data_IF_263828414063
#
_entry.id   IF_263828414063
#
_cell.length_a   1.000
_cell.length_b   1.000
_cell.length_c   1.000
_cell.angle_alpha   90.00
_cell.angle_beta   90.00
_cell.angle_gamma   90.00
#
_symmetry.space_group_name_H-M   'P 1'
#
loop_
_entity.id
_entity.type
_entity.pdbx_description
1 polymer ?
#
# COMPACT_ATOMS: atom_id res chain seq x y z
N UNK A 1 -4.45 -14.40 27.38
CA UNK A 1 -4.60 -15.34 26.80
C UNK A 1 -4.84 -13.97 25.63
N UNK A 2 -3.93 -13.11 25.07
CA UNK A 2 -4.07 -11.71 24.02
C UNK A 2 -4.27 -12.06 22.52
N UNK A 3 -5.40 -12.04 21.75
CA UNK A 3 -5.84 -12.31 20.59
C UNK A 3 -4.69 -11.44 19.54
N UNK A 4 -4.13 -11.95 18.84
CA UNK A 4 -3.27 -11.21 17.24
C UNK A 4 -4.46 -10.58 16.28
N UNK A 5 -4.44 -9.16 16.42
CA UNK A 5 -5.44 -8.22 15.91
C UNK A 5 -4.43 -8.08 15.01
N UNK A 6 -4.64 -8.86 13.79
CA UNK A 6 -3.82 -8.57 12.55
C UNK A 6 -5.42 -8.64 11.61
N UNK A 7 -6.06 -7.43 11.38
CA UNK A 7 -7.11 -6.96 10.43
C UNK A 7 -6.65 -6.30 9.15
N UNK A 8 -7.31 -6.49 7.98
CA UNK A 8 -6.91 -6.12 6.96
C UNK A 8 -8.31 -5.47 6.63
N UNK A 9 -8.67 -4.14 6.21
CA UNK A 9 -9.50 -3.65 5.65
C UNK A 9 -9.66 -3.02 4.46
N UNK A 10 -10.55 -3.05 3.12
CA UNK A 10 -10.35 -2.83 2.63
C UNK A 10 -11.45 -1.59 2.00
N UNK A 11 -11.12 -0.26 1.99
CA UNK A 11 -12.22 0.55 2.09
C UNK A 11 -12.26 1.13 0.73
N UNK A 12 -13.55 0.88 -0.13
CA UNK A 12 -13.64 2.09 -1.49
C UNK A 12 -14.03 3.35 -1.46
N UNK A 13 -13.15 4.89 -1.33
CA UNK A 13 -13.45 5.82 -0.97
C UNK A 13 -13.43 6.20 -2.70
N UNK A 14 -14.11 7.60 -2.84
CA UNK A 14 -14.47 8.34 -3.26
C UNK A 14 -14.14 9.71 -3.58
N UNK A 15 -13.47 10.52 -4.62
CA UNK A 15 -12.47 11.30 -4.66
C UNK A 15 -13.15 12.64 -3.83
N UNK A 16 -11.89 13.43 -3.41
CA UNK A 16 -11.80 14.85 -3.17
C UNK A 16 -10.50 15.37 -3.04
N UNK A 17 -10.96 16.93 -3.34
CA UNK A 17 -9.53 17.66 -3.50
C UNK A 17 -8.50 18.23 -2.99
N UNK A 18 -7.40 18.42 -3.35
CA UNK A 18 -6.03 18.50 -2.32
C UNK A 18 -6.27 20.11 -1.65
N UNK A 19 -5.76 20.25 -0.55
CA UNK A 19 -4.54 21.17 -0.37
C UNK A 19 -3.28 21.03 0.53
N UNK A 20 -2.75 21.91 0.38
CA UNK A 20 -0.94 21.49 0.15
C UNK A 20 -0.71 22.29 1.38
N UNK A 21 -0.38 21.61 2.68
CA UNK A 21 0.98 22.66 3.76
C UNK A 21 1.96 21.89 4.35
N UNK A 22 2.86 22.25 3.54
CA UNK A 22 4.37 22.25 4.66
C UNK A 22 5.34 21.87 5.43
N UNK A 23 6.15 20.92 5.59
CA UNK A 23 7.58 21.20 6.34
C UNK A 23 8.04 20.41 7.61
N UNK A 24 9.69 19.67 7.24
CA UNK A 24 9.90 19.46 8.19
C UNK A 24 10.27 18.14 8.50
N UNK A 25 11.36 17.53 8.18
CA UNK A 25 12.57 17.00 9.39
C UNK A 25 13.61 16.11 8.33
N UNK A 26 15.05 17.06 7.93
CA UNK A 26 16.21 15.96 7.42
C UNK A 26 16.64 15.47 8.45
N UNK A 27 17.02 14.64 8.69
CA UNK A 27 17.80 13.49 8.26
C UNK A 27 17.61 11.54 8.80
N UNK A 28 16.10 12.02 8.87
CA UNK A 28 15.74 9.99 8.95
C UNK A 28 14.29 10.05 8.12
N UNK A 29 14.79 11.28 7.41
CA UNK A 29 13.57 10.89 5.82
C UNK A 29 13.96 9.83 4.66
N UNK A 30 15.39 9.87 4.51
CA UNK A 30 15.74 9.31 3.32
C UNK A 30 15.38 7.84 3.77
N UNK A 31 15.12 7.35 4.69
CA UNK A 31 14.75 5.65 4.61
C UNK A 31 13.45 5.31 4.69
N UNK A 32 12.75 6.30 5.54
CA UNK A 32 11.59 6.02 5.50
C UNK A 32 10.61 6.86 4.10
N UNK A 33 11.09 7.21 3.13
CA UNK A 33 10.56 7.99 1.78
C UNK A 33 11.38 6.77 1.16
N UNK A 34 12.31 5.70 1.03
CA UNK A 34 12.76 5.76 0.49
C UNK A 34 11.48 4.11 0.38
N UNK A 35 11.54 3.11 1.42
CA UNK A 35 10.43 2.51 2.33
C UNK A 35 9.26 2.63 1.70
N UNK A 36 8.33 3.85 1.73
CA UNK A 36 7.63 4.48 1.22
C UNK A 36 7.26 4.09 -0.56
N UNK A 37 8.38 4.62 -0.79
CA UNK A 37 8.98 4.33 -2.49
C UNK A 37 8.92 2.84 -2.89
N UNK A 38 9.70 2.43 -2.01
CA UNK A 38 9.51 0.76 -2.31
C UNK A 38 8.53 -0.14 -2.40
N UNK A 39 7.82 0.21 -1.33
CA UNK A 39 6.17 -0.05 -1.09
C UNK A 39 5.35 0.17 -2.29
N UNK A 40 4.96 1.90 -2.55
CA UNK A 40 4.91 1.90 -3.84
C UNK A 40 4.43 1.56 -4.77
N UNK A 41 5.94 1.19 -5.36
CA UNK A 41 6.42 0.85 -6.60
C UNK A 41 6.03 -1.05 -6.59
N UNK A 42 5.94 -1.60 -5.22
CA UNK A 42 5.83 -2.93 -5.27
C UNK A 42 4.31 -3.28 -5.38
N UNK A 43 3.70 -1.87 -4.85
CA UNK A 43 2.21 -2.53 -4.75
C UNK A 43 1.46 -1.85 -6.72
N UNK A 44 1.96 -1.21 -6.95
CA UNK A 44 1.84 -0.58 -8.24
C UNK A 44 2.29 -1.74 -9.35
N UNK A 45 3.22 -2.40 -9.69
CA UNK A 45 3.59 -3.32 -10.77
C UNK A 45 2.64 -5.14 -10.12
N UNK A 46 2.41 -4.87 -8.96
CA UNK A 46 1.88 -6.47 -8.76
C UNK A 46 0.42 -6.17 -8.39
N UNK A 47 -0.05 -4.76 -7.61
CA UNK A 47 -1.60 -4.95 -7.36
C UNK A 47 -2.32 -4.18 -8.75
N UNK A 48 -1.35 -3.43 -9.27
CA UNK A 48 -2.27 -2.00 -10.57
C UNK A 48 -2.63 -2.94 -11.89
N UNK A 49 -3.46 -2.69 -12.41
CA UNK A 49 -3.79 -2.88 -13.45
C UNK A 49 -4.34 -2.04 -14.86
N UNK A 50 -3.84 -2.22 -15.92
CA UNK A 50 -4.30 -1.24 -16.79
C UNK A 50 -3.05 -0.93 -17.69
N UNK A 51 -2.85 0.70 -18.27
CA UNK A 51 -1.66 1.39 -19.04
C UNK A 51 -1.62 2.84 -17.96
N UNK A 52 -1.99 3.26 -17.23
CA UNK A 52 -2.18 4.16 -16.60
C UNK A 52 -2.02 3.29 -14.82
N UNK A 53 -0.99 3.00 -14.29
CA UNK A 53 -0.80 2.42 -12.90
C UNK A 53 -0.36 3.55 -12.21
N UNK A 54 -0.63 3.28 -10.80
CA UNK A 54 -0.31 4.32 -9.73
C UNK A 54 -0.33 4.21 -8.64
N UNK A 55 0.39 4.34 -7.56
CA UNK A 55 0.12 3.96 -5.96
C UNK A 55 1.53 4.47 -5.42
N UNK A 56 0.75 4.84 -4.14
CA UNK A 56 0.93 6.08 -3.05
C UNK A 56 0.97 5.17 -1.74
N UNK A 57 1.85 5.47 -0.79
CA UNK A 57 1.93 5.39 0.45
C UNK A 57 0.99 6.51 1.26
N UNK A 58 0.17 6.05 1.60
CA UNK A 58 -0.57 7.68 2.68
C UNK A 58 -0.51 7.78 4.24
N UNK A 59 -0.20 6.06 4.37
CA UNK A 59 0.14 6.30 5.79
C UNK A 59 1.24 5.95 5.97
N UNK A 60 2.66 5.60 6.61
CA UNK A 60 3.30 5.08 6.92
C UNK A 60 3.98 5.07 8.19
N UNK A 61 3.05 4.75 9.83
CA UNK A 61 3.15 4.74 11.05
C UNK A 61 4.55 3.82 11.88
N UNK A 62 5.38 4.21 12.76
CA UNK A 62 5.65 3.15 13.48
C UNK A 62 5.58 3.47 14.68
N UNK A 63 4.36 2.76 15.71
CA UNK A 63 4.74 2.49 17.15
C UNK A 63 5.20 1.85 17.92
N UNK A 64 6.40 1.78 18.36
CA UNK A 64 7.85 0.86 19.03
C UNK A 64 7.77 -0.30 17.77
N UNK A 65 7.00 -1.70 17.90
CA UNK A 65 7.34 -2.61 17.01
C UNK A 65 6.10 -2.67 15.76
N UNK A 66 5.02 -2.17 16.23
CA UNK A 66 4.14 -2.14 15.10
C UNK A 66 3.98 -1.17 14.42
N UNK A 67 4.03 -1.43 13.00
CA UNK A 67 4.09 -0.12 11.65
C UNK A 67 2.31 -0.52 11.65
N UNK A 68 1.86 0.58 11.57
CA UNK A 68 0.12 0.54 10.40
C UNK A 68 0.74 1.75 9.10
N UNK A 69 0.30 0.88 7.88
CA UNK A 69 0.38 1.06 6.46
C UNK A 69 -0.75 1.04 5.97
N UNK A 70 -0.94 2.45 5.31
CA UNK A 70 -2.33 2.84 4.44
C UNK A 70 -1.65 3.18 2.79
N UNK A 71 -1.92 2.24 1.84
CA UNK A 71 -1.14 2.32 0.14
C UNK A 71 -2.72 2.96 -0.28
N UNK A 72 -2.74 3.44 -1.02
CA UNK A 72 -3.35 4.06 -2.31
C UNK A 72 -3.12 3.69 -3.37
N UNK A 73 -3.80 2.95 -4.25
CA UNK A 73 -3.08 2.14 -5.60
C UNK A 73 -4.46 2.64 -6.44
N UNK A 74 -3.80 2.91 -7.69
CA UNK A 74 -5.00 3.21 -9.00
C UNK A 74 -4.58 2.27 -10.24
N UNK A 75 -5.73 1.78 -10.46
CA UNK A 75 -5.47 1.23 -11.84
C UNK A 75 -6.51 2.08 -13.14
N UNK A 76 -5.73 1.98 -13.61
CA UNK A 76 -6.30 2.73 -14.90
C UNK A 76 -6.29 2.43 -16.84
N UNK A 77 -6.95 1.91 -17.10
CA UNK A 77 -6.86 1.49 -19.20
C UNK A 77 -7.24 2.88 -19.48
N UNK A 78 -6.60 3.47 -20.46
CA UNK A 78 -7.08 3.87 -21.54
C UNK A 78 -7.02 3.27 -22.83
N UNK A 79 -8.02 3.12 -23.94
CA UNK A 79 -7.83 2.81 -25.11
C UNK A 79 -7.39 3.81 -26.54
N UNK A 80 -7.42 3.48 -27.29
CA UNK A 80 -6.71 4.57 -28.42
C UNK A 80 -7.73 5.49 -28.66
N UNK A 81 -7.14 6.69 -29.05
CA UNK A 81 -8.28 7.99 -28.82
C UNK A 81 -8.55 8.34 -27.47
N UNK A 82 -7.78 8.18 -26.29
CA UNK A 82 -8.03 8.77 -24.98
C UNK A 82 -9.06 8.41 -24.13
N UNK A 83 -9.78 7.50 -24.51
CA UNK A 83 -11.42 6.92 -23.50
C UNK A 83 -10.92 6.08 -22.46
N UNK A 84 -11.44 6.28 -21.65
CA UNK A 84 -11.00 5.45 -20.48
C UNK A 84 -12.05 4.75 -20.30
N UNK A 85 -11.49 2.93 -20.62
CA UNK A 85 -12.48 1.96 -20.31
C UNK A 85 -12.76 1.75 -19.05
N UNK A 86 -11.69 1.85 -17.63
CA UNK A 86 -11.52 1.57 -16.53
C UNK A 86 -11.03 2.61 -15.85
N UNK A 87 -11.32 3.20 -14.78
CA UNK A 87 -10.30 4.05 -13.48
C UNK A 87 -10.69 2.98 -12.07
N UNK A 88 -10.66 2.51 -11.76
CA UNK A 88 -10.82 2.06 -10.30
C UNK A 88 -9.72 2.41 -9.25
N UNK A 89 -9.89 2.87 -8.04
CA UNK A 89 -9.18 3.14 -6.82
C UNK A 89 -9.42 1.79 -6.04
N UNK A 90 -8.36 1.85 -5.02
CA UNK A 90 -8.97 1.09 -3.74
C UNK A 90 -7.34 1.03 -2.80
N UNK A 91 -7.39 0.97 -1.56
CA UNK A 91 -6.93 1.46 -0.74
C UNK A 91 -6.70 -0.06 0.21
N UNK A 92 -5.40 0.06 0.68
CA UNK A 92 -4.69 -0.96 1.39
C UNK A 92 -4.48 -0.67 2.70
N UNK A 93 -5.02 -1.72 3.94
CA UNK A 93 -4.84 -0.98 4.71
C UNK A 93 -3.89 -2.20 5.65
N UNK A 94 -2.95 -1.79 6.70
CA UNK A 94 -2.23 -3.28 6.77
C UNK A 94 -1.51 -2.39 8.45
N UNK A 95 -1.92 -3.05 9.38
CA UNK A 95 -0.98 -3.37 10.75
C UNK A 95 -0.23 -4.32 11.10
N UNK A 96 1.38 -4.15 11.12
CA UNK A 96 1.94 -5.26 10.98
C UNK A 96 2.63 -5.63 12.16
N UNK A 97 2.96 -6.41 13.22
CA UNK A 97 4.43 -6.34 14.38
C UNK A 97 5.54 -7.28 13.75
N UNK A 98 6.57 -5.98 13.79
CA UNK A 98 7.76 -6.18 12.79
C UNK A 98 8.91 -7.18 13.99
N UNK A 99 8.50 -7.44 15.23
CA UNK A 99 9.17 -8.08 16.27
C UNK A 99 9.05 -10.11 15.64
N UNK A 100 7.19 -9.90 15.63
CA UNK A 100 7.09 -11.53 15.04
C UNK A 100 6.65 -11.35 13.36
N UNK A 101 7.82 -11.15 12.89
CA UNK A 101 6.88 -11.37 11.07
C UNK A 101 6.71 -12.95 10.59
N UNK A 102 6.70 -14.00 11.46
CA UNK A 102 6.39 -15.19 11.13
C UNK A 102 4.82 -15.14 11.49
N UNK A 103 4.70 -14.41 11.96
CA UNK A 103 2.69 -14.50 12.43
C UNK A 103 1.95 -14.35 11.19
N UNK A 104 2.63 -13.50 10.45
CA UNK A 104 2.21 -13.11 8.97
C UNK A 104 2.28 -14.23 7.93
N UNK A 105 2.40 -15.03 8.39
CA UNK A 105 2.99 -16.55 7.19
C UNK A 105 1.74 -16.29 6.73
N UNK A 106 2.04 -16.68 4.91
CA UNK A 106 1.08 -17.28 3.98
C UNK A 106 0.07 -15.84 3.97
N UNK A 107 -0.77 -15.12 4.55
CA UNK A 107 -1.51 -14.12 4.26
C UNK A 107 -1.14 -13.36 3.08
N UNK A 108 -2.52 -13.43 2.44
CA UNK A 108 -2.52 -12.58 0.84
C UNK A 108 -3.07 -11.74 1.28
N UNK A 109 -2.79 -10.49 0.57
CA UNK A 109 -3.64 -9.32 0.36
C UNK A 109 -4.54 -9.47 -0.84
N UNK A 110 -5.06 -9.29 -1.08
CA UNK A 110 -5.95 -9.29 -2.46
C UNK A 110 -6.78 -8.50 -2.70
N UNK A 111 -6.82 -7.77 -4.39
CA UNK A 111 -7.88 -6.82 -4.14
C UNK A 111 -8.78 -7.50 -5.89
N UNK A 112 -9.69 -6.73 -5.85
CA UNK A 112 -10.64 -7.35 -7.02
C UNK A 112 -10.65 -5.93 -7.89
N UNK A 113 -10.10 -6.25 -9.46
CA UNK A 113 -9.80 -5.51 -9.96
C UNK A 113 -10.27 -5.62 -11.03
N UNK A 114 -10.53 -4.41 -12.39
CA UNK A 114 -11.50 -5.01 -13.38
C UNK A 114 -10.58 -6.10 -14.49
N UNK A 115 -9.54 -6.05 -14.41
CA UNK A 115 -8.42 -7.53 -15.18
C UNK A 115 -8.57 -8.67 -14.51
N UNK A 116 -9.24 -9.27 -13.30
CA UNK A 116 -9.67 -9.93 -12.34
C UNK A 116 -8.70 -9.65 -10.76
N UNK A 117 -8.67 -11.05 -9.63
CA UNK A 117 -8.34 -10.87 -8.75
C UNK A 117 -7.10 -10.90 -8.60
N UNK A 118 -5.94 -9.28 -7.95
CA UNK A 118 -4.57 -9.96 -8.18
C UNK A 118 -4.18 -9.61 -6.31
N UNK A 119 -3.30 -10.67 -5.97
CA UNK A 119 -2.60 -11.32 -4.51
C UNK A 119 -1.53 -11.04 -4.48
N UNK A 120 -0.67 -10.46 -3.63
CA UNK A 120 0.48 -10.61 -3.01
C UNK A 120 0.12 -11.39 -1.64
N UNK A 121 1.71 -11.51 -1.36
CA UNK A 121 1.79 -12.16 -0.22
C UNK A 121 2.45 -11.26 0.49
N UNK A 122 1.83 -11.02 2.04
CA UNK A 122 1.70 -10.16 2.75
C UNK A 122 3.43 -9.87 3.36
N UNK A 123 4.13 -10.98 3.51
CA UNK A 123 5.20 -11.21 3.92
C UNK A 123 5.89 -10.37 3.11
N UNK A 124 5.90 -10.23 1.68
CA UNK A 124 6.78 -9.37 0.95
C UNK A 124 6.92 -7.69 1.12
N UNK A 125 5.55 -7.29 1.86
CA UNK A 125 5.69 -5.69 2.15
C UNK A 125 6.11 -5.80 3.89
N UNK A 126 6.18 -7.16 4.90
CA UNK A 126 6.74 -7.07 5.70
C UNK A 126 8.32 -6.65 5.31
N UNK A 127 9.32 -7.86 4.30
CA UNK A 127 9.95 -7.51 4.38
C UNK A 127 10.80 -6.22 3.21
N UNK A 128 9.88 -5.74 3.20
CA UNK A 128 10.41 -4.36 2.96
C UNK A 128 9.99 -2.89 3.84
N UNK A 129 9.05 -3.67 4.79
CA UNK A 129 9.39 -2.73 5.98
C UNK A 129 10.37 -3.49 7.09
N UNK A 130 11.27 -4.34 7.14
CA UNK A 130 12.07 -4.79 7.90
C UNK A 130 13.06 -3.47 7.95
N UNK A 131 13.05 -2.35 6.75
CA UNK A 131 14.35 -1.99 6.43
C UNK A 131 14.24 -0.65 7.01
N UNK A 132 13.58 -0.54 8.05
CA UNK A 132 13.17 1.04 9.09
C UNK A 132 13.67 0.09 10.52
N UNK A 133 14.00 -0.88 10.77
CA UNK A 133 14.56 -1.58 12.09
C UNK A 133 16.35 -1.19 11.94
#
# INVERSE_FOLDING_TARGET
MATALNSFEITNIQVETALNENAFRLESTSTIDEVKARIADYCKENLAVGNERDARVEELSLNGTVVNLKVWIRSKHKVFAGVTLYSVTYEINGTYDLINPTIVGESEICVDTPAGKQCIKAKQIVAILMALL
#
